data_IF_854928876826
#
_entry.id   IF_854928876826
#
_cell.length_a   1.000
_cell.length_b   1.000
_cell.length_c   1.000
_cell.angle_alpha   90.00
_cell.angle_beta   90.00
_cell.angle_gamma   90.00
#
_symmetry.space_group_name_H-M   'P 1'
#
loop_
_entity.id
_entity.type
_entity.pdbx_description
1 polymer ?
#
# COMPACT_ATOMS: atom_id res chain seq x y z
N UNK A 1 31.89 10.20 -25.57
CA UNK A 1 30.77 10.31 -24.51
C UNK A 1 30.47 9.25 -23.55
N UNK A 2 30.92 9.39 -22.34
CA UNK A 2 30.95 8.14 -21.21
C UNK A 2 29.68 7.70 -21.12
N UNK A 3 29.75 6.21 -21.06
CA UNK A 3 28.49 5.30 -20.77
C UNK A 3 27.56 5.32 -19.81
N UNK A 4 28.49 6.26 -18.78
CA UNK A 4 27.45 6.10 -17.90
C UNK A 4 26.70 7.96 -17.59
N UNK A 5 27.08 8.88 -18.66
CA UNK A 5 26.60 10.25 -19.11
C UNK A 5 25.45 9.53 -19.89
N UNK A 6 25.51 8.71 -20.72
CA UNK A 6 24.36 8.72 -21.75
C UNK A 6 23.06 7.57 -20.81
N UNK A 7 23.71 6.98 -20.00
CA UNK A 7 22.59 6.23 -19.05
C UNK A 7 21.82 7.10 -18.38
N UNK A 8 22.22 8.18 -17.25
CA UNK A 8 21.98 9.13 -16.71
C UNK A 8 21.03 9.80 -17.80
N UNK A 9 21.49 10.72 -18.72
CA UNK A 9 20.26 11.24 -20.00
C UNK A 9 19.25 10.42 -19.76
N UNK A 10 19.56 9.23 -20.13
CA UNK A 10 17.97 8.40 -20.90
C UNK A 10 17.14 7.67 -19.44
N UNK A 11 17.87 8.05 -18.44
CA UNK A 11 16.98 7.83 -16.94
C UNK A 11 16.38 9.08 -16.77
N UNK A 12 16.55 10.19 -16.79
CA UNK A 12 16.20 11.80 -16.70
C UNK A 12 14.55 11.24 -17.65
N UNK A 13 15.09 11.02 -18.69
CA UNK A 13 14.25 11.18 -20.25
C UNK A 13 12.89 10.51 -19.51
N UNK A 14 13.64 9.46 -19.34
CA UNK A 14 12.26 7.94 -18.61
C UNK A 14 11.46 8.45 -17.77
N UNK A 15 11.92 9.28 -16.73
CA UNK A 15 11.27 9.73 -15.67
C UNK A 15 10.39 10.84 -16.23
N UNK A 16 10.72 11.60 -17.18
CA UNK A 16 9.56 12.52 -17.77
C UNK A 16 8.58 11.90 -18.39
N UNK A 17 9.00 10.61 -19.17
CA UNK A 17 7.83 9.79 -19.83
C UNK A 17 7.45 9.41 -18.88
N UNK A 18 7.72 8.80 -18.04
CA UNK A 18 6.79 8.21 -16.82
C UNK A 18 5.68 9.30 -16.31
N UNK A 19 6.18 10.20 -15.73
CA UNK A 19 5.52 11.69 -15.15
C UNK A 19 4.33 11.90 -15.73
N UNK A 20 4.87 12.16 -17.01
CA UNK A 20 3.74 12.73 -17.92
C UNK A 20 2.66 11.57 -18.24
N UNK A 21 3.00 10.05 -18.39
CA UNK A 21 2.56 9.30 -18.87
C UNK A 21 1.27 9.17 -18.01
N UNK A 22 1.68 9.04 -16.48
CA UNK A 22 1.13 8.52 -15.29
C UNK A 22 0.68 9.73 -14.51
N UNK A 23 0.47 10.65 -14.82
CA UNK A 23 -0.28 12.14 -14.93
C UNK A 23 -1.65 12.18 -15.94
N UNK A 24 -1.64 11.80 -17.02
CA UNK A 24 -2.35 11.64 -18.09
C UNK A 24 -3.70 11.03 -17.67
N UNK A 25 -2.82 9.43 -17.64
CA UNK A 25 -3.88 8.36 -16.73
C UNK A 25 -4.32 8.67 -15.83
N UNK A 26 -3.48 8.76 -14.74
CA UNK A 26 -4.45 8.98 -13.46
C UNK A 26 -5.56 10.30 -13.80
N UNK A 27 -5.60 11.15 -14.31
CA UNK A 27 -6.52 11.98 -14.96
C UNK A 27 -7.69 11.54 -15.59
N UNK A 28 -7.35 10.89 -16.92
CA UNK A 28 -7.91 10.01 -17.28
C UNK A 28 -9.11 9.05 -15.95
N UNK A 29 -8.44 8.42 -15.37
CA UNK A 29 -8.70 7.52 -13.85
C UNK A 29 -9.68 8.67 -13.11
N UNK A 30 -9.67 9.77 -12.57
CA UNK A 30 -10.29 10.73 -11.97
C UNK A 30 -11.60 11.24 -12.30
N UNK A 31 -11.18 11.30 -13.87
CA UNK A 31 -12.65 11.94 -14.71
C UNK A 31 -13.82 10.64 -14.33
N UNK A 32 -12.93 9.25 -14.63
CA UNK A 32 -14.24 7.92 -14.59
C UNK A 32 -14.32 7.98 -12.80
N UNK A 33 -14.17 9.04 -11.99
CA UNK A 33 -14.38 8.89 -10.60
C UNK A 33 -13.49 7.91 -10.03
N UNK A 34 -12.29 7.08 -10.72
CA UNK A 34 -11.31 6.35 -9.86
C UNK A 34 -10.36 7.22 -9.23
N UNK A 35 -9.48 6.59 -8.19
CA UNK A 35 -8.58 7.13 -7.66
C UNK A 35 -7.09 7.15 -8.68
N UNK A 36 -6.58 8.56 -9.13
CA UNK A 36 -5.70 8.64 -9.50
C UNK A 36 -4.57 7.45 -9.93
N UNK A 37 -3.85 7.14 -8.37
CA UNK A 37 -3.02 6.23 -8.62
C UNK A 37 -3.63 4.79 -9.65
N UNK A 38 -4.78 4.23 -9.64
CA UNK A 38 -5.17 3.60 -10.52
C UNK A 38 -5.08 3.45 -12.32
N UNK A 39 -4.85 4.67 -12.65
CA UNK A 39 -4.56 5.27 -13.80
C UNK A 39 -3.12 5.10 -14.22
N UNK A 40 -2.44 5.40 -12.88
CA UNK A 40 -0.94 5.39 -13.18
C UNK A 40 -0.19 4.17 -12.76
N UNK A 41 -0.34 3.04 -12.39
CA UNK A 41 -0.61 1.39 -12.99
C UNK A 41 -0.97 1.60 -13.52
N UNK A 42 -2.04 1.81 -14.71
CA UNK A 42 -2.25 1.15 -16.48
C UNK A 42 -1.48 1.90 -16.78
N UNK A 43 -0.80 3.29 -16.48
CA UNK A 43 0.20 3.58 -17.42
C UNK A 43 1.39 2.81 -17.46
N UNK A 44 1.82 2.42 -16.60
CA UNK A 44 2.97 1.10 -16.66
C UNK A 44 2.61 -0.27 -17.47
N UNK A 45 1.37 -0.34 -17.53
CA UNK A 45 1.15 -1.72 -18.03
C UNK A 45 1.53 -1.44 -19.58
N UNK A 46 0.80 0.14 -19.93
CA UNK A 46 1.04 0.34 -20.90
C UNK A 46 2.06 1.05 -21.78
N UNK A 47 3.24 1.39 -20.78
CA UNK A 47 4.74 1.78 -21.15
C UNK A 47 5.01 0.23 -21.30
N UNK A 48 4.93 -0.92 -20.84
CA UNK A 48 5.50 -1.90 -20.66
C UNK A 48 5.02 -2.73 -21.26
N UNK A 49 5.81 -4.14 -21.46
CA UNK A 49 5.58 -5.43 -22.32
C UNK A 49 4.81 -5.29 -23.03
N UNK A 50 3.03 -5.06 -22.18
CA UNK A 50 2.15 -5.54 -22.03
C UNK A 50 1.05 -4.60 -23.26
N UNK A 51 1.68 -3.63 -24.01
CA UNK A 51 0.86 -2.64 -24.76
C UNK A 51 2.11 -2.22 -26.00
N UNK A 52 3.17 -1.72 -25.03
CA UNK A 52 4.04 -0.99 -25.78
C UNK A 52 5.19 -1.49 -26.37
N UNK A 53 5.23 -2.83 -25.68
CA UNK A 53 6.02 -3.40 -26.44
C UNK A 53 5.17 -4.80 -27.36
N UNK A 54 4.20 -4.21 -27.86
CA UNK A 54 3.24 -4.82 -28.66
C UNK A 54 3.66 -3.99 -30.19
N UNK A 55 4.29 -3.12 -30.12
CA UNK A 55 4.38 -2.04 -31.06
C UNK A 55 5.63 -2.55 -31.81
N UNK A 56 5.81 -2.37 -33.35
CA UNK A 56 6.92 -2.11 -33.65
C UNK A 56 7.87 -1.81 -33.23
N UNK A 57 9.36 -2.40 -33.44
CA UNK A 57 10.53 -1.57 -32.96
C UNK A 57 11.08 -1.85 -31.55
N UNK A 58 10.41 -2.83 -31.02
CA UNK A 58 10.92 -2.87 -29.14
C UNK A 58 10.92 -1.46 -28.60
N UNK A 59 9.95 -0.50 -28.80
CA UNK A 59 9.71 0.74 -28.94
C UNK A 59 10.02 0.76 -26.85
N UNK A 60 9.54 -0.44 -25.80
CA UNK A 60 9.53 -0.30 -24.71
C UNK A 60 11.25 -0.59 -24.11
N UNK A 61 12.16 -1.38 -24.73
CA UNK A 61 13.76 -1.61 -24.23
C UNK A 61 14.25 -0.51 -24.74
N UNK A 62 13.92 0.25 -25.82
CA UNK A 62 14.68 1.57 -26.37
C UNK A 62 13.93 2.44 -25.14
N UNK A 63 12.81 2.73 -24.61
CA UNK A 63 12.50 3.82 -23.98
C UNK A 63 12.99 3.75 -22.72
N UNK A 64 12.68 2.49 -22.63
CA UNK A 64 13.28 1.81 -21.20
C UNK A 64 14.26 0.68 -21.02
N UNK A 65 15.68 0.98 -21.37
CA UNK A 65 16.67 0.01 -21.33
C UNK A 65 16.75 -0.29 -20.05
N UNK A 66 17.36 -2.15 -20.07
CA UNK A 66 17.38 -3.00 -18.89
C UNK A 66 18.82 -2.02 -18.16
N UNK A 67 19.39 -1.88 -18.45
CA UNK A 67 20.79 -0.85 -17.41
C UNK A 67 20.02 0.54 -16.98
N UNK A 68 18.74 0.83 -17.60
CA UNK A 68 18.05 2.41 -16.96
C UNK A 68 17.25 1.58 -15.81
N UNK A 69 16.72 0.17 -15.68
CA UNK A 69 15.72 -0.26 -14.92
C UNK A 69 16.28 -0.10 -13.37
N UNK A 70 17.39 -0.65 -12.69
CA UNK A 70 17.54 -0.46 -11.80
C UNK A 70 17.88 1.18 -10.81
N UNK A 71 18.15 2.30 -11.94
CA UNK A 71 17.99 3.74 -11.39
C UNK A 71 16.88 3.95 -11.25
N UNK A 72 16.11 3.53 -12.47
CA UNK A 72 14.63 4.21 -11.79
C UNK A 72 13.67 3.61 -10.52
N UNK A 73 14.17 2.02 -10.09
CA UNK A 73 13.71 1.24 -9.25
C UNK A 73 13.71 2.02 -7.94
N UNK A 74 15.58 2.03 -7.71
CA UNK A 74 16.07 3.23 -6.72
C UNK A 74 15.22 4.50 -6.34
N UNK A 75 14.63 5.12 -7.58
CA UNK A 75 13.66 6.22 -7.27
C UNK A 75 12.28 5.84 -7.10
N UNK A 76 11.83 4.77 -7.04
CA UNK A 76 10.81 4.54 -6.96
C UNK A 76 10.50 3.51 -5.41
N UNK A 77 11.52 3.08 -5.34
CA UNK A 77 12.06 2.71 -3.52
C UNK A 77 12.07 3.86 -2.60
N UNK A 78 12.93 5.16 -3.10
CA UNK A 78 13.06 6.19 -2.44
C UNK A 78 11.26 6.91 -2.12
N UNK A 79 10.40 6.98 -3.05
CA UNK A 79 9.06 7.37 -3.16
C UNK A 79 8.52 6.66 -2.60
N UNK A 80 8.49 5.33 -2.38
CA UNK A 80 7.43 4.15 -1.42
C UNK A 80 7.95 4.60 -0.04
N UNK A 81 9.51 4.62 0.25
CA UNK A 81 9.77 4.76 1.98
C UNK A 81 9.15 6.08 2.11
N UNK A 82 8.96 7.32 1.93
CA UNK A 82 8.80 8.73 1.80
C UNK A 82 6.73 8.55 2.15
N UNK A 83 6.19 7.80 1.15
CA UNK A 83 5.28 7.44 1.22
C UNK A 83 4.89 7.05 2.26
N UNK A 84 5.83 5.59 2.67
CA UNK A 84 5.02 4.67 4.18
C UNK A 84 5.66 5.37 5.14
N UNK A 85 6.24 6.79 4.79
CA UNK A 85 6.58 7.55 5.97
C UNK A 85 5.30 8.04 6.41
N UNK A 86 4.69 9.03 5.03
CA UNK A 86 3.53 10.11 5.03
C UNK A 86 2.35 8.66 6.06
N UNK A 87 2.20 8.07 5.11
CA UNK A 87 1.28 6.92 5.60
C UNK A 87 0.94 6.89 7.59
N UNK A 88 2.54 6.46 7.95
CA UNK A 88 2.75 6.48 9.52
C UNK A 88 2.46 8.08 10.02
N UNK A 89 3.03 8.79 9.18
CA UNK A 89 2.62 10.17 9.79
C UNK A 89 0.93 10.32 10.14
N UNK A 90 0.12 9.66 9.18
CA UNK A 90 -1.47 9.92 9.42
C UNK A 90 -2.04 9.08 10.00
N UNK A 91 -1.56 7.88 10.50
CA UNK A 91 -2.30 7.26 11.34
C UNK A 91 -2.47 7.35 12.44
N UNK A 92 -4.00 7.38 12.58
CA UNK A 92 -4.08 7.74 14.30
C UNK A 92 -5.05 6.75 14.75
N UNK A 93 -4.17 6.72 15.79
CA UNK A 93 -4.90 5.43 17.09
C UNK A 93 -5.65 5.94 17.87
N UNK A 94 -6.06 7.42 18.09
CA UNK A 94 -6.93 7.75 19.12
C UNK A 94 -8.35 7.64 18.06
N UNK A 95 -8.81 7.40 17.32
CA UNK A 95 -9.86 7.33 16.09
C UNK A 95 -10.69 5.55 16.68
N UNK A 96 -9.98 5.04 17.35
CA UNK A 96 -10.38 3.83 17.65
C UNK A 96 -10.65 3.45 18.86
N UNK A 97 -10.81 4.74 19.40
CA UNK A 97 -11.15 4.55 21.06
C UNK A 97 -12.70 4.73 21.06
N UNK A 98 -13.23 4.21 21.99
CA UNK A 98 -15.00 4.34 22.12
C UNK A 98 -15.64 2.77 20.79
N UNK A 99 -14.69 2.51 19.91
CA UNK A 99 -15.72 1.62 18.81
C UNK A 99 -14.47 0.19 18.84
N UNK A 100 -14.12 0.15 19.97
CA UNK A 100 -12.96 -1.00 20.02
C UNK A 100 -13.35 -2.50 19.15
N UNK A 101 -14.24 -3.01 20.27
CA UNK A 101 -15.24 -4.01 20.00
C UNK A 101 -15.65 -4.14 17.65
N UNK A 102 -16.21 -3.57 17.66
CA UNK A 102 -16.68 -3.04 16.25
C UNK A 102 -15.67 -3.09 15.18
N UNK A 103 -14.46 -2.37 15.80
CA UNK A 103 -13.26 -2.47 15.27
C UNK A 103 -12.24 -3.85 14.58
N UNK A 104 -11.80 -4.04 16.15
CA UNK A 104 -11.67 -5.50 15.95
C UNK A 104 -12.31 -6.67 15.34
N UNK A 105 -13.42 -6.70 15.46
CA UNK A 105 -14.54 -7.86 14.68
C UNK A 105 -14.48 -7.38 13.22
N UNK A 106 -14.33 -6.11 12.66
CA UNK A 106 -14.21 -6.03 11.63
C UNK A 106 -12.77 -6.24 10.84
N UNK A 107 -11.69 -5.90 11.29
CA UNK A 107 -10.68 -6.27 10.49
C UNK A 107 -10.26 -7.40 11.04
N UNK A 108 -9.89 -7.77 12.04
CA UNK A 108 -9.83 -9.74 12.21
C UNK A 108 -10.64 -10.38 11.28
N UNK A 109 -11.75 -10.35 10.63
CA UNK A 109 -12.87 -11.21 9.78
C UNK A 109 -12.56 -10.61 8.52
N UNK A 110 -11.74 -9.06 7.87
CA UNK A 110 -11.76 -8.90 7.01
C UNK A 110 -10.34 -9.27 6.58
N UNK A 111 -9.71 -9.53 7.68
CA UNK A 111 -8.03 -9.81 7.17
C UNK A 111 -7.90 -11.39 7.65
N UNK A 112 -8.33 -12.11 8.41
CA UNK A 112 -7.99 -13.81 8.39
C UNK A 112 -9.49 -14.33 7.52
N UNK A 113 -10.66 -13.65 7.18
CA UNK A 113 -11.19 -15.19 6.01
C UNK A 113 -10.66 -15.02 4.44
N UNK A 114 -9.96 -14.02 3.99
CA UNK A 114 -9.04 -13.99 2.49
C UNK A 114 -8.11 -13.99 2.70
N UNK A 115 -7.33 -14.14 4.04
CA UNK A 115 -5.85 -14.76 4.11
C UNK A 115 -6.26 -16.53 4.29
N UNK A 116 -7.02 -17.40 4.72
CA UNK A 116 -7.20 -18.31 5.23
C UNK A 116 -7.33 -18.55 3.01
N UNK A 117 -8.67 -17.88 2.52
CA UNK A 117 -8.75 -18.48 1.23
C UNK A 117 -7.63 -17.99 -0.14
N UNK A 118 -6.99 -17.39 0.72
CA UNK A 118 -5.27 -16.97 0.23
C UNK A 118 -4.42 -18.33 0.35
N UNK A 119 -4.42 -18.89 1.13
CA UNK A 119 -3.93 -20.05 1.81
C UNK A 119 -4.08 -21.33 0.26
N UNK A 120 -5.60 -21.30 0.23
CA UNK A 120 -6.55 -22.43 0.13
C UNK A 120 -6.42 -22.47 -1.59
N UNK A 121 -6.53 -21.12 -1.96
CA UNK A 121 -6.43 -21.18 -3.38
C UNK A 121 -4.98 -20.90 -3.72
N UNK A 122 -3.58 -20.95 -3.15
CA UNK A 122 -2.20 -21.36 -3.17
C UNK A 122 -2.55 -22.94 -3.07
N UNK A 123 -2.81 -23.28 -2.48
CA UNK A 123 -2.60 -25.16 -2.85
C UNK A 123 -3.00 -25.29 -4.37
N UNK A 124 -3.93 -24.90 -5.38
CA UNK A 124 -4.76 -25.16 -6.64
C UNK A 124 -3.36 -24.66 -7.43
N UNK A 125 -2.54 -23.29 -7.22
CA UNK A 125 -2.03 -22.39 -7.91
C UNK A 125 -0.64 -22.87 -7.91
N UNK A 126 0.30 -23.63 -6.82
CA UNK A 126 1.49 -23.98 -6.10
C UNK A 126 2.24 -24.89 -7.50
N UNK A 127 1.30 -25.53 -7.97
CA UNK A 127 2.24 -26.64 -8.94
C UNK A 127 2.76 -26.11 -10.29
N UNK A 128 2.09 -24.94 -10.65
CA UNK A 128 2.32 -23.63 -11.72
C UNK A 128 3.20 -22.68 -11.35
N UNK A 129 3.00 -22.54 -10.34
CA UNK A 129 3.89 -21.07 -9.80
C UNK A 129 4.92 -21.57 -8.61
N UNK A 130 5.47 -22.94 -8.84
CA UNK A 130 6.48 -23.53 -7.94
C UNK A 130 8.02 -23.32 -7.74
N UNK A 131 8.42 -22.85 -9.43
CA UNK A 131 9.58 -22.23 -9.90
C UNK A 131 9.53 -21.16 -10.05
N UNK A 132 10.94 -20.36 -9.86
CA UNK A 132 10.56 -18.81 -9.76
C UNK A 132 12.96 -18.91 -9.88
N UNK A 133 12.81 -18.22 -11.28
CA UNK A 133 14.32 -17.85 -11.58
C UNK A 133 14.93 -18.90 -11.14
N UNK A 134 14.48 -21.13 -11.95
CA UNK A 134 15.32 -22.11 -11.66
C UNK A 134 15.11 -22.57 -10.43
N UNK A 135 14.74 -21.17 -9.12
CA UNK A 135 14.50 -21.98 -7.62
C UNK A 135 12.98 -22.52 -7.17
N UNK A 136 12.89 -23.48 -6.24
CA UNK A 136 11.84 -23.59 -5.71
C UNK A 136 11.50 -22.69 -4.85
N UNK A 137 9.87 -22.91 -4.98
CA UNK A 137 9.79 -21.69 -4.04
C UNK A 137 8.36 -22.81 -3.09
N UNK A 138 8.83 -22.38 -1.73
CA UNK A 138 8.62 -23.27 -0.90
C UNK A 138 7.07 -23.07 -0.55
N UNK A 139 6.18 -24.30 -0.29
CA UNK A 139 4.52 -23.95 -0.22
C UNK A 139 3.86 -22.93 0.74
N UNK A 140 4.47 -23.50 1.62
CA UNK A 140 4.54 -22.49 3.25
C UNK A 140 4.73 -20.99 2.41
N UNK A 141 5.98 -20.65 2.06
CA UNK A 141 5.83 -19.02 1.87
C UNK A 141 5.27 -18.83 0.77
N UNK A 142 4.59 -19.47 -0.06
CA UNK A 142 4.11 -18.61 -1.45
C UNK A 142 2.64 -18.71 -0.74
N UNK A 143 2.21 -19.50 0.30
CA UNK A 143 1.29 -19.42 1.02
C UNK A 143 0.44 -18.14 1.98
N UNK A 144 1.86 -17.96 2.50
CA UNK A 144 1.82 -16.96 3.71
C UNK A 144 2.08 -15.63 2.81
N UNK A 145 2.64 -14.80 1.82
CA UNK A 145 2.77 -14.51 0.68
C UNK A 145 1.00 -13.80 0.30
N UNK A 146 0.60 -15.25 -0.63
CA UNK A 146 -0.67 -14.94 -0.88
C UNK A 146 -2.26 -14.46 -0.31
N UNK A 147 -2.03 -15.29 0.92
CA UNK A 147 -2.55 -14.89 2.43
C UNK A 147 -2.62 -13.56 2.70
N UNK A 148 -1.05 -12.84 2.74
CA UNK A 148 -0.99 -11.50 3.16
C UNK A 148 -1.73 -10.93 1.94
N UNK A 149 -1.25 -10.80 0.51
CA UNK A 149 -1.51 -10.04 -0.48
C UNK A 149 -3.36 -9.83 -0.48
N UNK A 150 -3.67 -11.10 -0.43
CA UNK A 150 -5.23 -11.07 -0.32
C UNK A 150 -6.04 -10.76 0.81
N UNK A 151 -5.64 -10.26 2.03
CA UNK A 151 -5.99 -9.98 3.10
C UNK A 151 -5.58 -8.24 3.15
N UNK A 152 -4.94 -7.63 2.21
CA UNK A 152 -4.46 -6.35 2.83
C UNK A 152 -5.67 -5.56 2.19
N UNK A 153 -5.90 -4.33 3.30
CA UNK A 153 -6.81 -2.72 2.57
C UNK A 153 -5.70 -2.07 2.07
N UNK A 154 -6.20 -1.04 1.20
CA UNK A 154 -5.31 0.08 0.89
C UNK A 154 -6.12 1.70 1.70
N UNK A 155 -5.52 1.57 3.19
CA UNK A 155 -6.00 2.40 3.73
C UNK A 155 -5.96 4.27 2.93
N UNK A 156 -4.92 4.62 2.49
CA UNK A 156 -4.55 5.98 1.60
C UNK A 156 -5.62 5.96 0.60
N UNK A 157 -6.15 4.96 -0.23
CA UNK A 157 -7.11 4.75 -1.22
C UNK A 157 -8.52 4.89 -0.99
N UNK A 158 -8.74 4.05 0.49
CA UNK A 158 -9.82 3.85 1.42
C UNK A 158 -10.54 5.54 1.86
N UNK A 159 -9.78 6.11 2.47
CA UNK A 159 -9.04 7.62 3.00
C UNK A 159 -9.74 8.34 1.99
N UNK A 160 -9.07 8.37 0.73
CA UNK A 160 -9.49 9.15 -0.21
C UNK A 160 -10.80 9.36 -0.84
N UNK A 161 -11.53 7.71 -0.75
CA UNK A 161 -12.74 7.26 -1.04
C UNK A 161 -13.75 7.77 -0.29
N UNK A 162 -13.49 8.04 0.94
CA UNK A 162 -14.13 7.84 1.95
C UNK A 162 -14.20 9.94 2.12
N UNK A 163 -13.45 10.54 1.80
CA UNK A 163 -13.19 12.21 1.80
C UNK A 163 -14.22 12.41 0.51
N UNK A 164 -13.70 11.87 -1.02
CA UNK A 164 -14.75 12.39 -2.19
C UNK A 164 -15.88 12.23 -1.76
N UNK A 165 -16.42 10.73 -0.67
CA UNK A 165 -17.94 10.83 -0.79
C UNK A 165 -18.46 11.31 0.85
N UNK A 166 -17.97 12.04 1.02
CA UNK A 166 -17.74 12.42 2.44
C UNK A 166 -18.60 12.37 3.46
N UNK A 167 -18.17 10.76 3.44
CA UNK A 167 -18.69 10.12 4.61
C UNK A 167 -17.58 9.75 5.51
N UNK A 168 -16.57 10.88 6.00
CA UNK A 168 -15.87 11.03 6.71
C UNK A 168 -15.77 11.02 8.15
N UNK A 169 -17.12 11.75 8.76
CA UNK A 169 -17.72 11.74 9.42
C UNK A 169 -18.78 10.79 10.07
N UNK A 170 -19.69 9.93 9.11
CA UNK A 170 -20.38 9.25 9.41
C UNK A 170 -19.97 7.73 10.05
N UNK A 171 -20.35 7.01 10.70
CA UNK A 171 -20.16 5.55 11.38
C UNK A 171 -19.42 4.84 10.74
N UNK A 172 -20.15 4.58 9.70
CA UNK A 172 -19.43 4.20 8.31
C UNK A 172 -17.69 4.11 8.02
N UNK A 173 -17.85 5.34 7.87
CA UNK A 173 -16.71 5.69 7.13
C UNK A 173 -15.63 5.80 8.67
N UNK A 174 -15.74 6.60 9.64
CA UNK A 174 -14.99 6.08 10.64
C UNK A 174 -14.77 4.93 11.20
N UNK A 175 -15.38 4.19 11.04
CA UNK A 175 -15.10 2.00 11.44
C UNK A 175 -14.49 1.37 10.02
N UNK A 176 -14.79 2.23 8.99
CA UNK A 176 -13.89 1.67 7.70
C UNK A 176 -12.55 1.84 7.73
N UNK A 177 -12.11 3.27 8.25
CA UNK A 177 -11.48 3.88 8.33
C UNK A 177 -10.27 3.55 9.37
N UNK A 178 -10.83 3.26 10.49
CA UNK A 178 -10.09 2.47 11.56
C UNK A 178 -9.85 0.77 11.63
N UNK A 179 -10.82 0.16 10.94
CA UNK A 179 -10.04 -0.77 10.56
C UNK A 179 -9.30 -0.81 9.44
N UNK A 180 -9.28 -0.37 8.07
CA UNK A 180 -8.14 -0.12 7.87
C UNK A 180 -6.75 0.22 8.28
N UNK A 181 -6.78 1.32 8.91
CA UNK A 181 -6.02 1.29 9.83
C UNK A 181 -5.61 0.36 10.66
N UNK A 182 -6.04 -0.73 11.40
CA UNK A 182 -5.29 -1.81 12.00
C UNK A 182 -4.92 -2.89 11.08
N UNK A 183 -5.80 -2.82 9.96
CA UNK A 183 -5.24 -4.25 8.86
C UNK A 183 -3.86 -4.14 8.25
N UNK A 184 -3.51 -2.60 8.03
CA UNK A 184 -2.24 -2.06 7.60
C UNK A 184 -1.35 -2.20 8.62
N UNK A 185 -1.43 -2.16 10.09
CA UNK A 185 -0.63 -2.64 11.13
C UNK A 185 -0.20 -3.80 10.82
N UNK A 186 -1.23 -4.48 10.63
CA UNK A 186 -1.08 -6.35 10.51
C UNK A 186 -0.62 -6.41 9.62
N UNK A 187 -0.83 -6.37 8.44
CA UNK A 187 -0.61 -6.41 6.95
C UNK A 187 1.45 -5.78 6.85
N UNK A 188 1.48 -5.09 7.58
CA UNK A 188 3.29 -4.73 8.00
C UNK A 188 3.55 -5.73 8.63
N UNK A 189 3.32 -5.77 9.98
CA UNK A 189 3.57 -6.68 10.86
C UNK A 189 3.76 -8.32 10.44
N UNK A 190 2.76 -8.49 9.74
CA UNK A 190 2.99 -10.23 9.11
C UNK A 190 3.72 -9.85 7.83
N UNK A 191 3.78 -9.37 7.25
CA UNK A 191 4.96 -8.99 6.00
C UNK A 191 6.38 -8.88 6.22
N UNK A 192 6.61 -7.74 7.53
CA UNK A 192 8.08 -8.40 8.30
C UNK A 192 8.22 -9.36 8.58
N UNK A 193 7.41 -10.21 9.50
CA UNK A 193 7.74 -11.83 9.75
C UNK A 193 7.49 -12.52 8.94
N UNK A 194 7.25 -12.28 7.26
CA UNK A 194 7.52 -13.37 6.25
C UNK A 194 8.80 -13.10 5.43
N UNK A 195 9.34 -11.95 5.90
CA UNK A 195 10.17 -11.67 4.52
C UNK A 195 11.59 -12.24 5.56
N UNK A 196 11.34 -11.90 6.80
CA UNK A 196 12.43 -12.46 7.69
C UNK A 196 12.66 -13.91 7.79
N UNK A 197 11.66 -14.40 7.70
CA UNK A 197 11.48 -15.82 7.36
C UNK A 197 12.04 -16.57 6.07
N UNK A 198 11.82 -15.81 4.99
CA UNK A 198 12.37 -15.73 3.63
C UNK A 198 14.02 -15.29 3.61
N UNK A 199 14.36 -14.96 3.64
CA UNK A 199 15.82 -14.44 4.14
C UNK A 199 16.71 -14.75 4.51
N UNK A 200 16.09 -15.94 5.65
CA UNK A 200 16.95 -16.22 7.04
C UNK A 200 17.19 -17.81 6.46
N UNK A 201 18.18 -17.80 6.22
CA UNK A 201 19.08 -19.27 6.23
C UNK A 201 19.14 -19.68 7.98
N UNK A 202 18.31 -19.71 8.59
CA UNK A 202 18.27 -20.91 9.73
C UNK A 202 17.54 -20.44 10.83
N UNK A 203 17.17 -20.81 12.07
CA UNK A 203 16.67 -20.47 13.06
C UNK A 203 17.17 -19.28 13.96
N UNK A 204 18.67 -19.05 14.02
CA UNK A 204 19.21 -18.28 14.20
C UNK A 204 19.50 -16.66 13.89
N UNK A 205 19.40 -16.46 13.06
CA UNK A 205 19.19 -15.52 11.86
C UNK A 205 18.08 -15.11 12.09
N UNK A 206 16.68 -15.57 12.00
CA UNK A 206 15.29 -15.25 11.80
C UNK A 206 15.43 -14.93 13.83
N UNK A 207 15.74 -15.80 14.82
CA UNK A 207 15.45 -14.78 16.32
C UNK A 207 16.53 -13.36 16.28
N UNK A 208 17.36 -13.66 15.79
CA UNK A 208 18.37 -12.12 15.98
C UNK A 208 17.66 -10.93 15.53
N UNK A 209 17.13 -10.88 13.82
CA UNK A 209 16.60 -10.71 13.01
C UNK A 209 14.96 -10.04 14.35
N UNK A 210 14.76 -10.89 14.78
CA UNK A 210 13.38 -10.44 15.46
C UNK A 210 13.30 -9.56 17.00
N UNK A 211 14.99 -9.92 17.54
CA UNK A 211 15.58 -9.01 18.72
C UNK A 211 16.11 -7.49 18.37
N UNK A 212 16.89 -7.85 16.98
CA UNK A 212 17.50 -6.34 16.56
C UNK A 212 16.13 -5.64 16.51
N UNK A 213 14.92 -5.98 15.66
CA UNK A 213 13.62 -5.26 15.53
C UNK A 213 12.87 -4.92 16.09
N UNK A 214 13.13 -5.67 17.73
CA UNK A 214 12.34 -5.12 18.87
C UNK A 214 13.13 -4.37 19.72
N UNK A 215 14.47 -4.26 19.81
CA UNK A 215 15.17 -3.10 19.72
C UNK A 215 15.14 -2.10 19.02
N UNK A 216 15.35 -2.03 18.16
CA UNK A 216 15.14 -0.83 17.36
C UNK A 216 13.75 -0.24 17.20
N UNK A 217 13.03 -0.85 17.51
CA UNK A 217 11.43 -0.64 18.10
C UNK A 217 11.09 0.50 19.17
N UNK A 218 12.11 -0.54 20.14
CA UNK A 218 12.15 0.24 22.20
C UNK A 218 12.69 1.50 21.65
N UNK A 219 14.04 1.64 20.78
CA UNK A 219 15.25 2.76 20.68
C UNK A 219 13.84 3.49 20.01
N UNK A 220 13.56 3.27 19.00
CA UNK A 220 12.40 4.26 18.01
C UNK A 220 11.16 5.21 19.31
N UNK A 221 10.92 4.05 20.30
CA UNK A 221 9.39 4.75 21.25
C UNK A 221 10.37 5.76 22.43
N UNK A 222 11.44 4.91 23.01
CA UNK A 222 12.01 5.19 24.01
C UNK A 222 12.96 6.25 24.03
N UNK A 223 13.70 6.55 22.99
CA UNK A 223 15.26 7.73 22.59
C UNK A 223 14.43 8.27 21.29
N UNK A 224 14.11 7.73 20.60
CA UNK A 224 14.04 9.09 18.85
C UNK A 224 12.26 9.85 19.64
N UNK A 225 11.29 9.40 20.01
CA UNK A 225 9.91 9.74 19.92
C UNK A 225 10.16 10.79 21.16
N UNK A 226 10.47 10.68 22.10
CA UNK A 226 10.78 12.06 23.12
C UNK A 226 11.64 12.90 22.40
N UNK A 227 12.66 12.59 21.76
CA UNK A 227 13.69 13.95 20.88
C UNK A 227 13.32 14.26 19.90
N UNK A 228 12.13 13.64 18.94
CA UNK A 228 11.33 14.40 17.84
C UNK A 228 10.42 15.37 18.95
N UNK A 229 9.78 14.79 20.20
CA UNK A 229 8.71 15.90 21.01
C UNK A 229 9.47 16.80 21.43
N UNK A 230 10.94 16.99 21.76
CA UNK A 230 11.87 18.38 22.04
C UNK A 230 11.78 19.18 21.11
N UNK A 231 12.70 18.55 19.88
CA UNK A 231 12.25 18.68 18.64
C UNK A 231 11.29 20.11 18.03
N UNK A 232 10.03 19.55 18.12
CA UNK A 232 8.91 20.09 17.91
C UNK A 232 8.81 21.24 18.85
N UNK A 233 8.62 21.11 20.08
CA UNK A 233 8.71 21.84 20.90
C UNK A 233 9.64 23.16 20.73
N UNK A 234 10.75 22.97 20.46
CA UNK A 234 11.87 23.99 20.35
C UNK A 234 11.88 25.01 19.10
N UNK A 235 11.45 24.03 18.21
CA UNK A 235 11.09 24.71 17.03
C UNK A 235 9.48 26.25 16.99
N UNK A 236 8.94 25.72 17.35
CA UNK A 236 7.58 26.41 18.36
C UNK A 236 8.45 27.62 19.03
N UNK A 237 9.51 27.67 19.91
CA UNK A 237 9.87 28.58 20.69
C UNK A 237 10.97 29.71 19.65
N UNK A 238 11.37 29.10 18.59
CA UNK A 238 12.54 29.64 17.76
C UNK A 238 11.91 30.46 16.59
N UNK A 239 10.86 30.51 16.36
CA UNK A 239 10.31 31.03 15.12
C UNK A 239 10.09 30.15 13.64
N UNK A 240 10.22 29.09 13.86
CA UNK A 240 10.28 28.23 13.19
C UNK A 240 11.67 28.06 11.84
N UNK A 241 12.14 27.85 11.93
CA UNK A 241 12.95 27.45 10.42
C UNK A 241 12.44 26.19 9.78
N UNK A 242 11.65 26.07 9.36
CA UNK A 242 10.77 24.69 8.94
C UNK A 242 11.99 23.94 7.80
N UNK A 243 13.10 24.54 7.31
CA UNK A 243 13.79 23.47 6.37
C UNK A 243 15.14 22.85 7.33
N UNK A 244 15.39 22.97 8.22
CA UNK A 244 16.29 22.45 9.26
C UNK A 244 15.60 21.27 9.74
N UNK A 245 14.29 21.07 10.11
CA UNK A 245 13.70 20.40 10.39
C UNK A 245 12.90 19.05 9.65
N UNK A 246 12.59 19.57 8.17
CA UNK A 246 12.74 18.51 7.19
C UNK A 246 13.78 18.27 6.59
N UNK A 247 15.38 18.74 6.77
CA UNK A 247 16.71 18.06 6.70
C UNK A 247 16.18 16.66 7.88
N UNK A 248 15.54 17.25 9.20
CA UNK A 248 15.64 15.92 10.55
C UNK A 248 15.07 14.75 10.21
N UNK A 249 13.98 14.98 9.57
CA UNK A 249 12.50 14.40 9.10
C UNK A 249 13.46 13.64 8.21
N UNK A 250 13.57 14.02 7.10
CA UNK A 250 14.01 13.44 5.90
C UNK A 250 15.27 12.70 6.20
N UNK A 251 16.62 12.89 7.14
CA UNK A 251 17.50 12.40 7.48
C UNK A 251 16.95 11.11 8.40
N UNK A 252 15.85 11.79 9.15
CA UNK A 252 15.60 10.31 9.98
C UNK A 252 14.66 9.08 9.51
N UNK A 253 13.94 9.33 8.27
CA UNK A 253 13.11 8.76 7.61
C UNK A 253 14.40 7.95 6.81
N UNK A 254 15.12 8.58 6.36
CA UNK A 254 16.25 7.56 5.44
C UNK A 254 17.04 6.56 6.30
N UNK A 255 17.52 7.14 7.44
CA UNK A 255 18.35 7.07 8.73
C UNK A 255 17.34 5.07 8.91
N UNK A 256 16.44 5.86 9.43
CA UNK A 256 15.42 4.57 9.93
C UNK A 256 15.07 3.74 8.88
N UNK A 257 14.88 3.94 7.54
CA UNK A 257 14.68 3.07 6.59
C UNK A 257 16.17 2.37 6.14
N UNK A 258 17.26 2.97 6.02
CA UNK A 258 18.77 2.03 6.21
C UNK A 258 18.67 1.26 7.38
N UNK A 259 18.66 1.26 8.69
CA UNK A 259 18.73 0.82 9.81
C UNK A 259 17.85 -1.02 9.11
N UNK A 260 16.87 -0.48 9.21
CA UNK A 260 16.08 -1.74 9.18
C UNK A 260 15.92 -2.45 7.86
N UNK A 261 16.79 -1.88 6.82
CA UNK A 261 17.63 -2.99 5.57
C UNK A 261 18.73 -3.34 6.11
N UNK A 262 19.58 -2.70 7.14
CA UNK A 262 20.17 -3.33 8.02
C UNK A 262 20.39 -4.39 8.62
N UNK A 263 19.59 -4.37 9.33
CA UNK A 263 18.63 -5.72 10.02
C UNK A 263 18.07 -7.07 9.87
N UNK A 264 18.12 -6.96 7.96
CA UNK A 264 17.51 -7.44 7.18
C UNK A 264 16.32 -8.12 7.16
N UNK A 265 15.26 -6.67 7.44
CA UNK A 265 14.35 -6.12 7.06
C UNK A 265 14.10 -5.26 6.27
N UNK A 266 12.91 -5.35 5.28
CA UNK A 266 12.81 -4.59 3.89
C UNK A 266 12.85 -2.59 4.97
N UNK A 267 13.35 -1.98 3.65
CA UNK A 267 13.27 -0.79 4.61
C UNK A 267 12.14 -0.20 4.39
N UNK A 268 11.01 -0.08 3.85
CA UNK A 268 9.81 0.56 4.28
C UNK A 268 9.04 0.78 5.63
N UNK A 269 9.42 -0.57 6.39
CA UNK A 269 9.36 -0.36 7.84
C UNK A 269 10.08 0.78 8.68
N UNK A 270 11.12 0.83 8.78
CA UNK A 270 11.79 1.90 9.42
C UNK A 270 11.17 3.49 8.94
N UNK A 271 10.83 3.45 7.83
CA UNK A 271 10.25 4.83 7.49
C UNK A 271 8.84 4.79 8.07
N UNK A 272 8.07 3.74 7.89
CA UNK A 272 6.80 3.37 8.63
C UNK A 272 6.82 3.95 10.06
N UNK A 273 7.72 3.43 11.02
CA UNK A 273 7.84 3.18 12.29
C UNK A 273 8.02 4.76 13.01
N UNK A 274 8.84 5.38 12.18
CA UNK A 274 9.56 6.75 12.05
C UNK A 274 8.51 7.79 12.04
N UNK A 275 7.77 7.36 10.95
CA UNK A 275 6.11 8.73 10.58
C UNK A 275 5.74 7.97 12.35
N UNK A 276 5.32 7.06 12.13
CA UNK A 276 4.07 6.33 13.51
C UNK A 276 4.71 6.65 14.91
N UNK A 277 5.31 7.30 15.39
CA UNK A 277 6.05 7.23 16.05
C UNK A 277 6.05 9.37 16.45
N UNK A 278 5.35 10.05 15.33
CA UNK A 278 5.75 11.22 15.17
C UNK A 278 4.94 11.89 16.24
N UNK A 279 5.46 12.80 16.99
CA UNK A 279 4.34 13.45 18.20
C UNK A 279 3.24 14.27 17.29
N UNK A 280 1.81 14.17 17.95
CA UNK A 280 0.81 14.62 17.30
C UNK A 280 0.45 15.90 18.10
N UNK A 281 0.50 15.77 19.70
CA UNK A 281 0.29 17.04 20.21
C UNK A 281 0.97 18.34 20.50
N UNK A 282 0.22 19.38 19.60
CA UNK A 282 1.08 20.44 19.54
C UNK A 282 2.02 20.03 17.76
N UNK A 283 1.74 19.39 17.05
CA UNK A 283 2.99 19.41 15.95
C UNK A 283 1.80 19.82 15.11
N UNK A 284 0.71 19.92 15.07
CA UNK A 284 0.02 19.87 13.78
C UNK A 284 0.70 20.54 12.28
N UNK A 285 0.44 21.70 12.80
CA UNK A 285 1.14 22.59 11.55
C UNK A 285 2.64 22.15 11.07
N UNK A 286 3.20 21.51 11.84
CA UNK A 286 4.40 20.59 11.34
C UNK A 286 4.59 19.28 10.69
N UNK A 287 3.76 18.75 11.10
CA UNK A 287 2.66 17.48 10.51
C UNK A 287 1.99 17.90 8.88
N UNK A 288 1.67 18.93 9.10
CA UNK A 288 0.44 19.27 7.62
C UNK A 288 2.14 19.81 6.78
N UNK A 289 3.64 20.83 7.10
CA UNK A 289 4.07 21.14 6.48
C UNK A 289 4.99 20.43 5.90
N UNK A 290 5.29 18.87 6.68
CA UNK A 290 5.55 18.02 6.28
C UNK A 290 5.26 17.56 4.83
N UNK A 291 3.70 17.31 5.09
CA UNK A 291 2.76 16.35 4.08
C UNK A 291 2.96 16.94 3.10
N UNK A 292 2.51 18.57 3.01
CA UNK A 292 2.47 19.33 1.97
C UNK A 292 3.92 19.63 0.77
N UNK A 293 5.01 19.65 1.98
CA UNK A 293 6.49 19.86 1.29
C UNK A 293 6.91 18.04 0.59
N UNK A 294 6.96 17.30 1.59
CA UNK A 294 7.64 16.36 1.32
C UNK A 294 6.64 15.35 0.06
N UNK A 295 5.70 15.67 1.02
CA UNK A 295 4.24 15.10 -0.23
C UNK A 295 4.22 15.16 -1.57
N UNK A 296 3.99 16.67 -1.49
CA UNK A 296 4.50 17.51 -3.02
C UNK A 296 5.49 16.89 -4.35
N UNK A 297 6.52 16.83 -3.62
CA UNK A 297 7.62 16.47 -4.15
C UNK A 297 7.39 14.85 -4.39
N UNK A 298 6.92 14.04 -3.50
CA UNK A 298 7.00 12.55 -3.68
C UNK A 298 5.39 12.23 -4.53
N UNK A 299 4.11 12.72 -4.37
CA UNK A 299 3.02 12.53 -5.49
C UNK A 299 3.56 12.99 -6.96
N UNK A 300 4.02 14.57 -6.58
CA UNK A 300 4.91 14.91 -8.62
C UNK A 300 5.85 13.74 -8.95
N UNK A 301 6.88 13.06 -8.52
CA UNK A 301 8.28 12.39 -9.31
C UNK A 301 7.63 11.28 -9.10
N UNK A 302 8.01 10.73 -7.33
CA UNK A 302 8.84 9.46 -7.19
C UNK A 302 7.94 8.23 -7.07
N UNK A 303 6.74 8.52 -6.35
CA UNK A 303 5.43 7.96 -6.49
C UNK A 303 4.93 7.53 -7.80
N UNK A 304 4.78 8.14 -8.49
CA UNK A 304 4.50 7.90 -9.59
C UNK A 304 5.38 7.01 -10.78
N UNK A 305 6.76 7.05 -10.49
CA UNK A 305 7.62 6.05 -10.90
C UNK A 305 7.65 4.93 -10.49
N UNK A 306 7.11 4.74 -8.79
CA UNK A 306 7.21 3.60 -8.14
C UNK A 306 5.76 3.08 -8.72
N UNK A 307 4.40 3.39 -8.99
CA UNK A 307 3.58 2.47 -9.74
C UNK A 307 3.68 2.32 -11.83
N UNK A 308 4.08 3.37 -11.71
CA UNK A 308 4.81 3.05 -14.04
C UNK A 308 6.16 1.76 -13.45
N UNK A 309 6.28 1.95 -12.84
CA UNK A 309 7.64 0.39 -12.59
C UNK A 309 6.89 -1.01 -11.95
N UNK A 310 5.84 -0.64 -11.32
CA UNK A 310 4.77 -2.16 -10.62
C UNK A 310 4.03 -2.31 -11.54
N UNK A 311 3.44 -1.70 -12.72
CA UNK A 311 2.68 -1.79 -13.91
C UNK A 311 3.39 -2.31 -14.94
N UNK A 312 4.65 -1.72 -15.33
CA UNK A 312 5.58 -2.34 -16.37
C UNK A 312 5.79 -3.70 -15.97
N UNK A 313 6.25 -4.09 -14.77
CA UNK A 313 6.46 -5.80 -14.58
C UNK A 313 5.49 -6.80 -14.66
N UNK A 314 4.06 -5.96 -15.21
CA UNK A 314 2.73 -6.74 -15.74
C UNK A 314 2.80 -6.94 -17.26
N UNK A 315 2.38 -8.66 -17.31
CA UNK A 315 2.78 -9.34 -18.84
C UNK A 315 1.42 -9.87 -19.33
N UNK A 316 0.49 -8.68 -19.49
CA UNK A 316 -1.07 -9.64 -19.89
C UNK A 316 -0.72 -10.52 -21.48
N UNK A 317 0.60 -10.76 -22.18
CA UNK A 317 0.33 -11.11 -23.51
C UNK A 317 -0.06 -12.75 -22.98
N UNK A 318 0.75 -13.33 -21.69
CA UNK A 318 0.27 -14.40 -21.43
C UNK A 318 -1.06 -14.95 -20.80
N UNK A 319 -1.61 -13.77 -20.44
CA UNK A 319 -3.15 -13.80 -20.35
C UNK A 319 -4.36 -14.78 -21.66
N UNK A 320 -3.80 -14.11 -22.44
CA UNK A 320 -4.15 -15.23 -23.83
C UNK A 320 -4.86 -16.59 -23.64
N UNK A 321 -3.94 -17.45 -23.05
CA UNK A 321 -3.47 -18.54 -22.38
C UNK A 321 -4.85 -18.97 -21.12
N UNK A 322 -6.02 -19.72 -21.72
CA UNK A 322 -7.19 -20.10 -20.78
C UNK A 322 -7.11 -20.38 -19.48
N UNK A 323 -5.67 -20.96 -19.06
CA UNK A 323 -5.08 -21.46 -17.86
C UNK A 323 -5.04 -20.19 -16.97
N UNK A 324 -3.98 -19.20 -17.59
CA UNK A 324 -3.73 -18.19 -17.07
C UNK A 324 -5.41 -17.32 -16.06
N UNK A 325 -6.42 -16.93 -17.53
CA UNK A 325 -7.21 -16.13 -17.33
C UNK A 325 -7.99 -16.77 -16.34
N UNK A 326 -7.94 -18.33 -16.21
CA UNK A 326 -8.51 -19.02 -15.16
C UNK A 326 -8.50 -19.03 -13.69
N UNK A 327 -7.21 -19.09 -13.64
CA UNK A 327 -6.19 -18.78 -12.18
C UNK A 327 -6.54 -17.38 -11.52
N UNK A 328 -6.57 -16.46 -12.57
CA UNK A 328 -7.31 -14.68 -12.19
C UNK A 328 -8.68 -14.70 -12.09
N UNK A 329 -9.46 -15.46 -12.64
CA UNK A 329 -10.74 -15.26 -12.30
C UNK A 329 -10.47 -15.93 -10.82
N UNK A 330 -10.48 -16.93 -10.41
CA UNK A 330 -10.09 -18.26 -8.86
C UNK A 330 -9.43 -16.80 -8.13
N UNK A 331 -8.58 -16.45 -8.51
CA UNK A 331 -7.86 -15.55 -7.55
C UNK A 331 -9.03 -14.04 -7.13
N UNK A 332 -9.01 -13.62 -7.97
CA UNK A 332 -10.51 -12.26 -8.21
C UNK A 332 -11.80 -12.88 -7.51
N UNK A 333 -12.24 -13.95 -7.49
CA UNK A 333 -13.48 -14.52 -7.14
C UNK A 333 -13.25 -14.75 -5.46
N UNK A 334 -12.21 -15.61 -5.21
CA UNK A 334 -11.90 -15.51 -3.32
C UNK A 334 -11.45 -14.22 -3.22
N UNK A 335 -10.79 -13.86 -3.55
CA UNK A 335 -10.48 -12.48 -2.62
C UNK A 335 -11.38 -11.21 -2.75
N UNK A 336 -12.40 -11.57 -3.83
CA UNK A 336 -13.76 -10.42 -3.89
C UNK A 336 -14.67 -11.30 -2.67
N UNK A 337 -14.96 -12.88 -2.68
CA UNK A 337 -15.46 -13.26 -1.60
C UNK A 337 -15.16 -13.28 -0.09
N UNK A 338 -13.72 -13.50 -0.04
CA UNK A 338 -13.35 -13.39 1.37
C UNK A 338 -13.21 -12.02 1.97
N UNK A 339 -12.94 -11.02 1.34
CA UNK A 339 -12.71 -9.88 1.51
C UNK A 339 -14.05 -9.22 2.03
N UNK A 340 -15.30 -8.87 1.18
CA UNK A 340 -16.42 -8.60 1.44
C UNK A 340 -17.18 -9.39 2.13
N UNK A 341 -17.52 -10.47 1.97
CA UNK A 341 -17.88 -11.85 3.27
C UNK A 341 -17.69 -11.74 4.30
N UNK A 342 -15.75 -11.88 4.62
CA UNK A 342 -15.38 -11.14 5.76
C UNK A 342 -16.04 -10.08 6.49
N UNK A 343 -15.45 -9.08 5.73
CA UNK A 343 -15.85 -7.85 6.34
C UNK A 343 -17.46 -7.78 6.67
N UNK A 344 -18.32 -8.25 5.97
CA UNK A 344 -19.75 -7.74 6.26
C UNK A 344 -20.15 -8.93 7.13
N UNK A 345 -19.81 -9.74 7.66
CA UNK A 345 -19.78 -10.78 8.72
C UNK A 345 -19.15 -9.99 9.87
N UNK A 346 -18.28 -9.61 9.78
CA UNK A 346 -17.45 -9.00 10.65
C UNK A 346 -17.90 -7.36 11.12
N UNK A 347 -18.90 -6.87 10.12
CA UNK A 347 -19.65 -5.87 10.43
C UNK A 347 -20.99 -6.21 11.48
N UNK A 348 -21.84 -6.97 10.65
CA UNK A 348 -23.18 -7.65 11.09
C UNK A 348 -22.51 -8.70 12.69
N UNK A 349 -21.60 -9.10 12.92
CA UNK A 349 -21.34 -9.31 14.21
C UNK A 349 -21.49 -7.99 15.57
N UNK A 350 -21.54 -6.91 14.93
CA UNK A 350 -21.67 -5.67 15.97
C UNK A 350 -23.30 -4.94 15.24
N UNK A 351 -24.05 -5.63 14.83
CA UNK A 351 -25.40 -5.50 15.03
C UNK A 351 -25.47 -4.26 13.87
N UNK A 352 -24.76 -4.18 13.40
CA UNK A 352 -25.00 -2.94 12.15
C UNK A 352 -25.83 -3.60 10.82
N UNK A 353 -26.45 -2.69 10.47
CA UNK A 353 -27.51 -2.86 9.36
C UNK A 353 -27.04 -3.24 7.90
N UNK A 354 -27.69 -3.92 7.42
CA UNK A 354 -27.47 -4.88 6.28
C UNK A 354 -26.60 -3.85 5.46
N UNK A 355 -27.76 -2.47 5.03
CA UNK A 355 -26.49 -1.51 4.21
C UNK A 355 -25.27 -0.55 4.81
N UNK A 356 -25.38 -0.74 6.19
CA UNK A 356 -23.89 -0.16 6.64
C UNK A 356 -22.93 -1.66 6.97
N UNK A 357 -23.42 -2.49 6.80
CA UNK A 357 -21.97 -3.65 6.28
C UNK A 357 -21.58 -4.01 5.27
N UNK A 358 -22.97 -3.57 4.09
CA UNK A 358 -22.45 -3.88 2.92
C UNK A 358 -21.40 -2.47 2.43
N UNK A 359 -21.94 -1.30 3.09
CA UNK A 359 -21.10 0.06 2.53
C UNK A 359 -19.45 -0.71 3.29
N UNK A 360 -19.53 -0.91 4.46
CA UNK A 360 -17.88 -1.07 4.93
C UNK A 360 -17.28 -1.86 4.34
N UNK A 361 -17.87 -3.49 3.75
CA UNK A 361 -17.34 -4.34 3.17
C UNK A 361 -16.78 -4.22 1.79
N UNK A 362 -17.64 -3.04 1.01
CA UNK A 362 -16.85 -2.10 -0.21
C UNK A 362 -16.08 -1.86 -0.21
N UNK A 363 -15.68 -0.83 0.77
CA UNK A 363 -14.93 -0.03 1.48
C UNK A 363 -13.99 -0.70 1.80
N UNK A 364 -13.74 -1.72 2.65
CA UNK A 364 -12.45 -2.78 2.90
C UNK A 364 -11.84 -3.39 1.62
N UNK A 365 -12.73 -3.71 0.67
CA UNK A 365 -12.15 -4.28 -0.64
C UNK A 365 -11.60 -3.54 -1.37
N UNK A 366 -10.85 -2.21 -1.02
CA UNK A 366 -10.23 -1.30 -2.00
C UNK A 366 -8.57 -1.66 -1.69
N UNK A 367 -8.11 -1.91 -2.87
CA UNK A 367 -6.70 -2.32 -3.12
C UNK A 367 -5.97 -0.72 -3.74
N UNK A 368 -4.87 -0.92 -3.42
CA UNK A 368 -3.99 0.17 -3.94
C UNK A 368 -2.31 0.15 -3.51
N UNK A 369 -1.71 1.07 -2.89
CA UNK A 369 -0.61 1.10 -3.04
C UNK A 369 0.13 0.07 -2.10
N UNK A 370 -0.43 -0.13 -0.77
CA UNK A 370 0.30 -1.22 0.36
C UNK A 370 0.40 -2.80 -0.53
N UNK A 371 -0.68 -2.94 -1.13
CA UNK A 371 -0.52 -4.41 -1.53
C UNK A 371 0.38 -4.37 -3.16
N UNK A 372 0.41 -3.42 -3.84
CA UNK A 372 1.59 -3.38 -4.80
C UNK A 372 2.80 -3.25 -4.50
N UNK A 373 3.09 -3.24 -2.92
CA UNK A 373 4.43 -2.68 -2.54
C UNK A 373 4.27 -4.41 -2.20
N UNK A 374 3.65 -5.27 -1.35
CA UNK A 374 3.86 -6.60 -1.19
C UNK A 374 3.74 -7.79 -2.12
N UNK A 375 3.30 -7.18 -3.33
CA UNK A 375 3.19 -7.99 -4.60
C UNK A 375 4.70 -7.71 -4.82
N UNK A 376 5.47 -6.32 -4.80
CA UNK A 376 6.60 -6.01 -5.72
C UNK A 376 7.68 -6.44 -4.66
N UNK A 377 7.49 -6.58 -3.53
CA UNK A 377 8.75 -7.25 -2.26
C UNK A 377 8.45 -8.95 -2.66
N UNK A 378 7.28 -9.44 -2.83
CA UNK A 378 7.01 -11.05 -3.39
C UNK A 378 8.21 -11.30 -4.37
N UNK A 379 7.71 -10.38 -5.72
CA UNK A 379 8.61 -10.35 -6.85
C UNK A 379 10.05 -10.82 -6.24
N UNK A 380 10.25 -9.35 -5.96
CA UNK A 380 12.02 -8.93 -5.55
C UNK A 380 12.61 -9.98 -4.98
N UNK A 381 11.89 -10.53 -3.93
CA UNK A 381 12.21 -12.04 -3.36
C UNK A 381 12.05 -13.49 -3.54
N UNK A 382 11.68 -13.08 -5.26
CA UNK A 382 11.88 -14.26 -5.86
C UNK A 382 10.25 -15.66 -5.26
N UNK A 383 9.59 -15.08 -4.52
CA UNK A 383 8.06 -15.44 -4.17
C UNK A 383 7.12 -15.85 -5.43
N UNK A 384 6.89 -14.47 -6.35
CA UNK A 384 6.15 -14.34 -7.49
C UNK A 384 7.21 -14.62 -8.38
N UNK A 385 6.19 -15.40 -9.48
CA UNK A 385 6.76 -15.07 -10.65
C UNK A 385 5.96 -14.36 -11.71
N UNK A 386 6.44 -13.68 -12.69
CA UNK A 386 5.73 -12.56 -13.56
C UNK A 386 4.01 -12.68 -13.67
N UNK A 387 3.72 -13.96 -13.74
CA UNK A 387 2.46 -14.54 -14.06
C UNK A 387 1.60 -14.20 -12.73
N UNK A 388 1.97 -14.83 -11.77
CA UNK A 388 1.24 -14.54 -10.58
C UNK A 388 1.31 -13.05 -10.30
N UNK A 389 2.22 -12.43 -10.11
CA UNK A 389 2.49 -10.58 -10.04
C UNK A 389 1.47 -10.11 -10.48
N UNK A 390 1.33 -10.62 -11.90
CA UNK A 390 0.20 -10.83 -13.24
C UNK A 390 -0.74 -10.71 -12.85
N UNK A 391 -1.56 -11.82 -12.03
CA UNK A 391 -2.34 -12.13 -11.27
C UNK A 391 -3.18 -11.26 -10.18
N UNK A 392 -2.02 -11.07 -9.07
CA UNK A 392 -2.55 -10.13 -7.91
C UNK A 392 -2.86 -8.77 -8.36
N UNK A 393 -1.92 -8.43 -9.40
CA UNK A 393 -2.09 -6.62 -10.09
C UNK A 393 -3.06 -6.86 -10.59
N UNK A 394 -3.93 -7.65 -11.55
CA UNK A 394 -4.95 -7.00 -12.07
C UNK A 394 -6.32 -7.71 -11.07
N UNK A 395 -6.23 -7.91 -9.99
CA UNK A 395 -7.35 -8.69 -9.19
C UNK A 395 -7.09 -7.48 -8.41
N UNK A 396 -6.20 -6.65 -7.67
CA UNK A 396 -6.28 -4.88 -7.23
C UNK A 396 -6.35 -4.23 -7.82
N UNK A 397 -6.31 -4.39 -8.81
CA UNK A 397 -7.01 -3.23 -10.26
C UNK A 397 -8.26 -3.12 -10.31
N UNK A 398 -8.59 -4.65 -10.38
CA UNK A 398 -10.18 -5.11 -10.66
C UNK A 398 -10.96 -4.53 -9.48
N UNK A 399 -11.09 -4.87 -8.61
CA UNK A 399 -11.49 -5.15 -7.23
C UNK A 399 -11.63 -3.41 -6.76
N UNK A 400 -10.56 -2.27 -7.03
CA UNK A 400 -10.69 -1.15 -6.61
C UNK A 400 -11.52 -0.44 -7.28
N UNK A 401 -11.63 -0.66 -8.83
CA UNK A 401 -12.11 -0.31 -9.68
C UNK A 401 -13.73 -0.48 -9.55
N UNK A 402 -14.00 -1.65 -9.09
CA UNK A 402 -15.28 -2.21 -8.41
C UNK A 402 -15.63 -1.46 -7.27
N UNK A 403 -15.00 -0.84 -6.38
CA UNK A 403 -15.44 -0.63 -5.15
C UNK A 403 -16.09 0.87 -5.16
N UNK A 404 -16.27 1.78 -6.41
CA UNK A 404 -16.47 3.10 -6.14
C UNK A 404 -17.87 2.83 -6.49
N UNK A 405 -18.46 2.43 -7.93
CA UNK A 405 -19.75 2.02 -8.21
C UNK A 405 -20.61 1.29 -7.53
N UNK A 406 -20.33 -0.01 -6.76
CA UNK A 406 -20.62 -0.82 -5.86
C UNK A 406 -20.79 0.14 -4.26
N UNK A 407 -20.33 0.95 -3.88
CA UNK A 407 -20.55 1.63 -3.23
C UNK A 407 -21.72 2.80 -3.01
N UNK A 408 -21.70 3.27 -4.56
CA UNK A 408 -22.99 4.10 -5.40
C UNK A 408 -24.23 3.30 -4.81
N UNK A 409 -24.16 2.28 -5.33
CA UNK A 409 -25.81 1.29 -5.23
C UNK A 409 -25.81 0.99 -3.77
N UNK A 410 -24.80 0.27 -3.29
CA UNK A 410 -25.06 0.05 -1.90
C UNK A 410 -25.14 0.92 -1.02
N UNK A 411 -24.51 2.13 -0.77
CA UNK A 411 -24.91 3.12 0.01
C UNK A 411 -24.99 4.88 -1.09
N UNK A 412 -26.35 5.10 -1.10
CA UNK A 412 -26.59 6.13 -1.91
C UNK A 412 -25.93 7.45 -1.17
N UNK A 413 -26.41 8.90 -1.99
CA UNK A 413 -26.20 9.92 -0.99
C UNK A 413 -27.64 10.73 -0.25
N UNK A 414 -28.99 9.95 -0.62
CA UNK A 414 -29.86 9.95 0.00
C UNK A 414 -29.19 9.09 1.69
N UNK A 415 -28.78 8.11 2.21
CA UNK A 415 -28.62 7.22 2.98
C UNK A 415 -27.24 8.09 3.67
N UNK A 416 -26.28 8.45 3.19
CA UNK A 416 -25.39 9.24 3.43
C UNK A 416 -25.35 10.36 4.10
N UNK A 417 -26.57 11.12 4.01
CA UNK A 417 -27.33 12.39 4.29
C UNK A 417 -28.00 12.25 5.22
N UNK A 418 -28.62 11.21 5.44
CA UNK A 418 -29.37 10.59 6.62
C UNK A 418 -28.60 10.74 8.19
N UNK A 419 -27.66 9.73 7.70
CA UNK A 419 -26.13 9.51 8.32
C UNK A 419 -25.71 10.71 8.92
N UNK A 420 -25.14 11.37 8.44
CA UNK A 420 -24.19 13.16 8.59
C UNK A 420 -25.12 13.70 9.42
N UNK A 421 -26.55 13.59 8.58
CA UNK A 421 -27.40 14.78 9.95
C UNK A 421 -27.74 13.91 11.01
N UNK A 422 -27.74 12.75 11.44
CA UNK A 422 -27.62 11.71 12.75
C UNK A 422 -26.36 12.22 13.75
N UNK A 423 -25.11 11.82 12.54
CA UNK A 423 -23.62 12.75 13.21
C UNK A 423 -23.60 13.73 13.96
N UNK A 424 -24.09 14.89 13.56
CA UNK A 424 -24.53 16.59 13.50
C UNK A 424 -25.23 16.85 14.73
N UNK A 425 -25.87 15.97 15.12
CA UNK A 425 -27.53 15.98 16.00
C UNK A 425 -26.12 15.02 17.37
N UNK A 426 -25.88 14.36 17.26
CA UNK A 426 -25.50 13.51 17.90
C UNK A 426 -23.68 13.81 18.99
N UNK A 427 -23.70 15.26 18.72
CA UNK A 427 -22.61 16.09 19.56
C UNK A 427 -22.40 15.46 20.92
N UNK A 428 -20.98 15.40 21.53
CA UNK A 428 -20.49 14.84 22.20
C UNK A 428 -21.07 15.05 23.92
N UNK A 429 -21.69 14.52 24.60
CA UNK A 429 -21.23 14.73 25.98
C UNK A 429 -20.28 14.80 26.40
N UNK A 430 -20.35 15.90 27.18
CA UNK A 430 -18.91 16.64 27.94
C UNK A 430 -17.80 15.98 28.61
#
# INVERSE_FOLDING_TARGET
MDRTFSLVFLTIVDVVVIVVTARLFGKVATRFGQPAVIGEVIAGIALGPSLLGLLPGHLETRLFPAEAMPYLGMLAELGLVLFVFMVGLELDFTLIRGRRRAVASISVLSFAVPFALGLLVTLVLHPRHNIVDGKQVPLSTLMLFMGIAMSITAFPVLARIIAERKVYRTRVGVLALSAAAVDDVLAWTLLAYVYAVVKGDGVLKVVRTLLLSALFAALMLGVVRPLLAQIVKWHKKTGGRTVCMLVVVAGGVLLSAFITARIGIHEIFGAFLFGAIMPRQGAQHFRRAILDRLGTVNSLVLLPVFFVIAGFNVDLRNFTRLDLAMQSLLVLTAAGIGKLGGTFAGARLQRMTVQHSAAIAVLMNTRGLTELVVLSVGKEVGIFDTDMFTIMVVMALATTIFCQPALRIVYPDKAIQEDLDAAATAEPEP
#
